data_IF_438426411052
#
_entry.id   IF_438426411052
#
_cell.length_a   1.000
_cell.length_b   1.000
_cell.length_c   1.000
_cell.angle_alpha   90.00
_cell.angle_beta   90.00
_cell.angle_gamma   90.00
#
_symmetry.space_group_name_H-M   'P 1'
#
loop_
_entity.id
_entity.type
_entity.pdbx_description
1 polymer ?
#
# COMPACT_ATOMS: atom_id res chain seq x y z
N UNK A 1 21.31 -9.88 73.86
CA UNK A 1 20.32 -10.84 72.65
C UNK A 1 21.01 -10.03 71.72
N UNK A 2 21.77 -10.70 70.47
CA UNK A 2 21.65 -10.16 69.05
C UNK A 2 22.59 -9.42 68.62
N UNK A 3 24.16 -9.30 68.68
CA UNK A 3 24.86 -9.13 68.16
C UNK A 3 24.32 -9.46 66.20
N UNK A 4 23.99 -8.45 65.83
CA UNK A 4 23.85 -8.84 64.13
C UNK A 4 25.17 -8.47 63.51
N UNK A 5 25.64 -9.92 62.93
CA UNK A 5 26.79 -10.09 62.40
C UNK A 5 26.58 -9.61 60.88
N UNK A 6 27.11 -8.25 60.39
CA UNK A 6 27.34 -7.61 59.34
C UNK A 6 27.79 -8.69 58.05
N UNK A 7 27.20 -9.26 57.42
CA UNK A 7 27.88 -9.56 56.46
C UNK A 7 28.71 -8.49 55.31
N UNK A 8 29.53 -8.39 55.23
CA UNK A 8 29.99 -7.22 54.04
C UNK A 8 30.04 -8.14 53.28
N UNK A 9 29.15 -8.20 51.55
CA UNK A 9 29.58 -8.77 50.55
C UNK A 9 31.17 -7.90 50.47
N UNK A 10 31.92 -8.58 50.02
CA UNK A 10 33.41 -8.12 49.67
C UNK A 10 32.82 -8.17 48.30
N UNK A 11 33.02 -7.20 47.40
CA UNK A 11 32.64 -7.14 45.51
C UNK A 11 34.67 -8.01 45.75
N UNK A 12 34.50 -8.75 44.89
CA UNK A 12 35.65 -9.21 44.48
C UNK A 12 36.42 -8.25 43.78
N UNK A 13 37.36 -7.66 43.89
CA UNK A 13 37.93 -6.86 43.41
C UNK A 13 38.90 -7.71 41.86
N UNK A 14 38.13 -7.80 40.79
CA UNK A 14 38.91 -7.76 39.65
C UNK A 14 40.04 -7.35 39.27
N UNK A 15 41.24 -8.14 39.11
CA UNK A 15 42.53 -7.62 38.45
C UNK A 15 42.10 -6.60 37.06
N UNK A 16 43.39 -5.25 37.26
CA UNK A 16 43.12 -4.52 36.67
C UNK A 16 43.25 -5.32 35.21
N UNK A 17 44.50 -6.10 35.16
CA UNK A 17 44.51 -6.77 34.31
C UNK A 17 43.66 -7.77 33.50
N UNK A 18 42.81 -8.35 34.45
CA UNK A 18 41.91 -9.27 34.03
C UNK A 18 40.72 -8.32 32.54
N UNK A 19 40.57 -7.22 33.60
CA UNK A 19 39.79 -6.22 33.07
C UNK A 19 40.30 -5.42 31.44
N UNK A 20 41.53 -5.28 31.26
CA UNK A 20 42.51 -5.00 30.24
C UNK A 20 41.94 -6.16 29.06
N UNK A 21 42.27 -7.40 29.25
CA UNK A 21 42.00 -8.16 28.77
C UNK A 21 40.45 -8.87 28.46
N UNK A 22 39.68 -8.62 29.19
CA UNK A 22 38.27 -8.59 29.02
C UNK A 22 37.58 -7.61 27.95
N UNK A 23 38.29 -5.93 27.90
CA UNK A 23 37.75 -4.78 27.32
C UNK A 23 38.40 -5.37 25.34
N UNK A 24 39.57 -5.94 25.32
CA UNK A 24 40.59 -5.94 24.53
C UNK A 24 39.76 -7.42 23.51
N UNK A 25 39.55 -8.50 24.20
CA UNK A 25 38.13 -9.39 23.74
C UNK A 25 37.28 -8.94 23.71
N UNK A 26 35.99 -8.11 24.11
CA UNK A 26 35.90 -7.15 23.32
C UNK A 26 35.71 -6.68 22.05
N UNK A 27 36.98 -5.70 22.10
CA UNK A 27 37.28 -4.66 20.80
C UNK A 27 37.36 -5.62 19.75
N UNK A 28 38.04 -6.96 19.60
CA UNK A 28 38.34 -7.93 18.93
C UNK A 28 36.80 -8.61 18.33
N UNK A 29 35.61 -8.85 18.90
CA UNK A 29 34.30 -9.11 18.64
C UNK A 29 33.87 -8.60 18.28
N UNK A 30 33.79 -6.32 18.28
CA UNK A 30 33.51 -5.80 18.06
C UNK A 30 34.06 -4.92 16.47
N UNK A 31 35.02 -5.83 16.15
CA UNK A 31 35.90 -5.16 14.85
C UNK A 31 35.70 -6.67 13.89
N UNK A 32 34.96 -7.76 14.62
CA UNK A 32 35.12 -9.02 13.48
C UNK A 32 33.36 -8.76 13.00
N UNK A 33 32.12 -8.38 13.99
CA UNK A 33 30.71 -7.47 13.50
C UNK A 33 31.17 -6.49 12.87
N UNK A 34 31.79 -5.32 12.90
CA UNK A 34 32.10 -4.60 11.94
C UNK A 34 32.29 -5.10 10.53
N UNK A 35 33.47 -5.92 10.65
CA UNK A 35 33.51 -6.42 9.36
C UNK A 35 32.53 -7.16 8.52
N UNK A 36 31.71 -8.47 9.44
CA UNK A 36 30.90 -8.16 8.40
C UNK A 36 29.30 -7.48 8.51
N UNK A 37 28.84 -6.27 8.78
CA UNK A 37 28.28 -5.56 8.88
C UNK A 37 28.88 -4.83 7.43
N UNK A 38 29.71 -4.47 7.63
CA UNK A 38 30.50 -3.54 6.73
C UNK A 38 30.22 -4.38 5.20
N UNK A 39 30.63 -5.59 4.69
CA UNK A 39 30.34 -6.41 3.55
C UNK A 39 29.21 -6.98 3.61
N UNK A 40 28.16 -6.87 4.47
CA UNK A 40 26.32 -6.92 4.25
C UNK A 40 25.72 -6.00 3.94
N UNK A 41 26.15 -4.41 3.95
CA UNK A 41 26.24 -2.90 3.65
C UNK A 41 26.15 -3.22 2.33
N UNK A 42 27.36 -3.42 1.96
CA UNK A 42 28.29 -2.78 0.53
C UNK A 42 27.56 -4.26 -0.49
N UNK A 43 26.76 -5.26 -0.06
CA UNK A 43 26.31 -6.02 -0.78
C UNK A 43 24.77 -5.19 -0.52
N UNK A 44 24.07 -5.04 -0.32
CA UNK A 44 22.84 -4.53 -0.18
C UNK A 44 22.65 -3.09 -0.54
N UNK A 45 23.65 -2.17 -0.27
CA UNK A 45 23.73 -1.21 -1.39
C UNK A 45 23.83 -1.43 -3.14
N UNK A 46 24.45 -2.77 -3.08
CA UNK A 46 24.92 -3.16 -4.49
C UNK A 46 23.24 -3.51 -5.11
N UNK A 47 22.30 -4.19 -4.07
CA UNK A 47 21.04 -4.48 -4.38
C UNK A 47 20.22 -3.25 -4.77
N UNK A 48 20.22 -2.63 -4.17
CA UNK A 48 19.56 -0.71 -4.11
C UNK A 48 19.86 -0.23 -5.28
N UNK A 49 21.26 -0.54 -5.85
CA UNK A 49 21.62 0.07 -6.55
C UNK A 49 21.28 -0.25 -7.91
N UNK A 50 21.12 -1.48 -8.08
CA UNK A 50 20.51 -2.55 -9.01
C UNK A 50 19.45 -2.16 -9.41
N UNK A 51 18.24 -1.99 -8.24
CA UNK A 51 16.85 -1.68 -8.55
C UNK A 51 16.65 -0.33 -8.80
N UNK A 52 17.49 0.57 -8.17
CA UNK A 52 17.38 1.94 -8.61
C UNK A 52 17.23 2.28 -10.45
N UNK A 53 18.65 1.20 -10.62
CA UNK A 53 19.04 1.16 -12.02
C UNK A 53 17.39 0.92 -12.98
N UNK A 54 17.09 0.04 -12.93
CA UNK A 54 16.25 -0.51 -13.01
C UNK A 54 14.62 0.10 -12.83
N UNK A 55 14.38 0.95 -12.29
CA UNK A 55 13.54 1.99 -11.85
C UNK A 55 14.28 3.60 -12.29
N UNK A 56 15.33 3.65 -13.16
CA UNK A 56 15.56 5.03 -13.50
C UNK A 56 15.24 4.97 -14.99
N UNK A 57 14.32 4.25 -15.31
CA UNK A 57 13.09 4.40 -16.87
C UNK A 57 11.82 4.31 -16.03
N UNK A 58 12.00 5.36 -15.09
CA UNK A 58 10.69 6.11 -14.41
C UNK A 58 9.43 6.92 -15.23
N UNK A 59 10.12 7.69 -16.62
CA UNK A 59 8.95 7.79 -17.31
C UNK A 59 8.19 6.78 -18.20
N UNK A 60 8.52 5.62 -18.58
CA UNK A 60 7.93 4.80 -18.98
C UNK A 60 7.51 4.19 -17.96
N UNK A 61 7.58 3.83 -16.93
CA UNK A 61 6.55 3.28 -15.67
C UNK A 61 5.76 3.86 -15.17
N UNK A 62 5.91 5.61 -15.17
CA UNK A 62 4.95 6.47 -14.58
C UNK A 62 3.98 6.52 -15.82
N UNK A 63 4.27 6.39 -17.07
CA UNK A 63 3.16 6.10 -18.06
C UNK A 63 2.44 4.83 -18.58
N UNK A 64 2.94 3.95 -17.38
CA UNK A 64 2.31 2.22 -17.70
C UNK A 64 0.86 2.72 -16.90
N UNK A 65 1.43 3.41 -15.19
CA UNK A 65 0.58 3.63 -14.22
C UNK A 65 -0.60 4.30 -14.47
N UNK A 66 -0.25 5.75 -15.25
CA UNK A 66 -1.40 6.60 -15.74
C UNK A 66 -2.17 6.18 -16.79
N UNK A 67 -1.63 5.14 -18.07
CA UNK A 67 -2.92 4.17 -18.76
C UNK A 67 -3.25 3.76 -17.75
N UNK A 68 -3.08 2.50 -16.73
CA UNK A 68 -4.06 1.79 -15.89
C UNK A 68 -4.94 3.07 -15.34
N UNK A 69 -4.74 3.55 -14.64
CA UNK A 69 -5.74 4.76 -13.99
C UNK A 69 -6.44 5.43 -15.13
N UNK A 70 -6.30 5.78 -16.03
CA UNK A 70 -7.16 6.17 -17.19
C UNK A 70 -8.24 5.10 -17.99
N UNK A 71 -7.47 3.89 -17.97
CA UNK A 71 -8.28 2.94 -18.20
C UNK A 71 -9.28 2.39 -16.95
N UNK A 72 -9.24 2.48 -15.92
CA UNK A 72 -9.84 2.33 -14.90
C UNK A 72 -10.89 2.96 -15.15
N UNK A 73 -10.68 4.68 -15.13
CA UNK A 73 -11.61 5.65 -15.46
C UNK A 73 -12.72 5.23 -16.05
N UNK A 74 -12.47 4.96 -17.47
CA UNK A 74 -12.60 4.79 -18.34
C UNK A 74 -13.60 3.81 -18.48
N UNK A 75 -13.40 2.72 -17.83
CA UNK A 75 -14.13 1.50 -17.55
C UNK A 75 -15.08 1.30 -16.52
N UNK A 76 -15.15 2.70 -15.44
CA UNK A 76 -15.90 2.92 -14.27
C UNK A 76 -17.25 4.06 -14.96
N UNK A 77 -17.05 4.33 -15.98
CA UNK A 77 -17.77 5.92 -16.45
C UNK A 77 -18.69 4.40 -17.96
N UNK A 78 -18.00 3.72 -18.30
CA UNK A 78 -18.70 2.86 -19.22
C UNK A 78 -19.74 2.06 -18.23
N UNK A 79 -19.07 1.29 -17.19
CA UNK A 79 -19.75 0.32 -16.63
C UNK A 79 -21.35 1.10 -16.11
N UNK A 80 -20.64 2.69 -15.36
CA UNK A 80 -22.45 3.75 -14.94
C UNK A 80 -23.21 3.57 -16.24
N UNK A 81 -22.72 4.18 -17.58
CA UNK A 81 -23.90 4.22 -18.68
C UNK A 81 -24.20 2.84 -18.77
N UNK A 82 -23.80 1.63 -18.62
CA UNK A 82 -24.25 0.14 -19.42
C UNK A 82 -25.33 0.15 -17.99
N UNK A 83 -25.14 0.55 -16.87
CA UNK A 83 -26.01 0.29 -15.79
C UNK A 83 -27.22 1.04 -16.12
N UNK A 84 -27.06 2.50 -16.16
CA UNK A 84 -28.00 3.25 -16.75
C UNK A 84 -28.87 3.05 -17.80
N UNK A 85 -28.53 2.59 -18.87
CA UNK A 85 -29.03 1.66 -19.77
C UNK A 85 -30.28 0.86 -19.55
N UNK A 86 -29.18 -0.23 -18.69
CA UNK A 86 -30.10 -1.36 -17.93
C UNK A 86 -31.67 -0.70 -17.44
N UNK A 87 -31.46 0.59 -16.63
CA UNK A 87 -32.30 0.82 -15.99
C UNK A 87 -33.21 2.08 -16.60
N UNK A 88 -32.99 2.22 -18.12
CA UNK A 88 -33.66 2.72 -19.00
C UNK A 88 -34.86 1.82 -19.61
N UNK A 89 -34.09 0.65 -20.36
CA UNK A 89 -35.44 -0.21 -20.81
C UNK A 89 -36.49 -1.06 -19.57
N UNK A 90 -37.29 -1.46 -20.75
CA UNK A 90 -38.79 -1.59 -20.17
C UNK A 90 -38.35 -3.10 -19.19
N UNK A 91 -37.44 -3.58 -19.45
CA UNK A 91 -37.02 -4.71 -18.36
C UNK A 91 -36.56 -4.08 -16.99
N UNK A 92 -35.58 -3.11 -17.01
CA UNK A 92 -35.03 -2.13 -15.49
C UNK A 92 -36.11 -1.34 -15.08
N UNK A 93 -37.21 -1.08 -15.66
CA UNK A 93 -38.24 -0.27 -15.49
C UNK A 93 -39.48 -1.23 -14.66
N UNK A 94 -39.62 -2.14 -14.81
CA UNK A 94 -40.37 -3.76 -14.69
C UNK A 94 -40.23 -4.01 -13.26
N UNK A 95 -38.63 -3.73 -13.27
CA UNK A 95 -37.91 -4.89 -11.77
C UNK A 95 -38.05 -3.64 -11.01
N UNK A 96 -37.60 -2.10 -11.48
CA UNK A 96 -37.42 -1.05 -10.23
C UNK A 96 -39.20 -1.45 -9.75
N UNK A 97 -39.92 -1.49 -10.24
CA UNK A 97 -41.69 -1.16 -10.28
C UNK A 97 -41.73 -3.06 -9.36
N UNK A 98 -41.66 -3.87 -9.56
CA UNK A 98 -41.20 -5.13 -8.64
C UNK A 98 -40.28 -4.87 -7.27
N UNK A 99 -39.53 -4.08 -7.24
CA UNK A 99 -38.71 -3.45 -6.00
C UNK A 99 -39.22 -2.94 -4.58
N UNK A 100 -40.06 -1.63 -5.54
CA UNK A 100 -40.82 -1.01 -5.39
C UNK A 100 -41.92 -1.58 -4.48
N UNK A 101 -43.05 -2.42 -5.53
CA UNK A 101 -43.55 -3.50 -4.70
C UNK A 101 -43.46 -4.21 -2.88
N UNK A 102 -42.28 -4.35 -3.31
CA UNK A 102 -41.58 -6.10 -2.71
C UNK A 102 -41.31 -4.75 -1.60
N UNK A 103 -40.73 -3.54 -1.44
CA UNK A 103 -40.38 -2.53 -0.37
C UNK A 103 -42.08 -2.26 0.16
N UNK A 104 -42.98 -2.07 -0.24
CA UNK A 104 -44.59 -2.26 -0.07
C UNK A 104 -44.83 -3.10 0.97
N UNK A 105 -44.45 -4.19 0.43
CA UNK A 105 -45.11 -5.78 0.71
C UNK A 105 -44.42 -6.32 2.25
N UNK A 106 -42.94 -5.52 2.34
CA UNK A 106 -42.37 -6.40 3.37
C UNK A 106 -41.87 -5.02 4.71
N UNK A 107 -41.83 -4.02 4.77
CA UNK A 107 -41.45 -3.25 5.46
C UNK A 107 -42.57 -2.42 6.17
N UNK A 108 -42.47 -2.33 7.48
CA UNK A 108 -43.58 -1.88 8.55
C UNK A 108 -43.51 0.16 8.20
N UNK A 109 -43.78 0.31 6.84
CA UNK A 109 -43.91 1.82 5.83
C UNK A 109 -45.12 2.50 7.38
N UNK A 110 -44.61 4.09 7.27
CA UNK A 110 -45.64 4.88 7.30
C UNK A 110 -46.63 5.40 6.37
N UNK A 111 -47.57 5.42 6.55
CA UNK A 111 -49.20 5.90 5.43
C UNK A 111 -48.14 6.99 4.55
N UNK A 112 -46.89 7.87 4.96
CA UNK A 112 -46.52 8.85 3.95
C UNK A 112 -45.27 8.22 3.07
N UNK A 113 -44.63 7.22 3.49
CA UNK A 113 -44.20 6.48 2.71
C UNK A 113 -44.11 5.88 1.64
N UNK A 114 -45.80 5.20 1.97
CA UNK A 114 -46.37 4.05 1.45
C UNK A 114 -47.12 5.00 0.46
N UNK A 115 -47.40 6.52 0.32
CA UNK A 115 -47.96 7.13 -0.81
C UNK A 115 -46.78 7.74 -1.64
N UNK A 116 -45.41 7.55 -1.26
CA UNK A 116 -44.21 8.15 -2.16
C UNK A 116 -43.94 7.07 -2.43
N UNK A 117 -44.20 5.67 -2.34
CA UNK A 117 -44.04 4.76 -3.14
C UNK A 117 -44.94 4.70 -4.45
N UNK A 118 -46.41 4.44 -3.56
CA UNK A 118 -47.27 4.19 -5.25
C UNK A 118 -47.26 5.57 -5.96
N UNK A 119 -46.42 7.19 -5.74
CA UNK A 119 -46.45 7.92 -6.38
C UNK A 119 -45.04 7.73 -7.53
N UNK A 120 -44.08 6.89 -7.14
CA UNK A 120 -43.37 6.52 -8.10
C UNK A 120 -43.56 5.43 -8.86
N UNK A 121 -44.37 4.29 -8.44
CA UNK A 121 -44.77 3.18 -9.31
C UNK A 121 -46.18 3.84 -10.62
N UNK A 122 -46.64 4.54 -9.86
CA UNK A 122 -47.57 5.30 -11.24
C UNK A 122 -46.47 5.92 -11.46
N UNK A 123 -45.54 7.08 -11.81
CA UNK A 123 -45.07 7.95 -12.85
C UNK A 123 -44.17 6.52 -13.42
N UNK A 124 -43.42 5.63 -12.67
CA UNK A 124 -43.16 4.64 -13.70
C UNK A 124 -43.16 3.55 -14.54
N UNK A 125 -44.69 3.60 -14.19
CA UNK A 125 -46.15 2.94 -15.17
C UNK A 125 -46.12 3.81 -16.20
N UNK A 126 -46.31 5.58 -15.88
CA UNK A 126 -46.86 6.52 -17.12
C UNK A 126 -45.82 6.74 -17.91
N UNK A 127 -44.71 6.52 -17.69
CA UNK A 127 -43.33 6.52 -18.11
C UNK A 127 -42.90 5.39 -19.08
N UNK A 128 -43.50 4.52 -18.96
CA UNK A 128 -43.47 3.00 -19.85
C UNK A 128 -44.78 2.89 -20.81
N UNK A 129 -45.72 3.48 -20.52
CA UNK A 129 -46.71 3.80 -21.68
C UNK A 129 -46.59 4.98 -22.80
N UNK A 130 -45.47 5.80 -22.38
CA UNK A 130 -45.42 6.56 -23.10
C UNK A 130 -44.36 6.27 -24.22
N UNK A 131 -44.29 6.16 -25.55
CA UNK A 131 -43.62 5.72 -26.75
C UNK A 131 -42.23 6.53 -26.80
N UNK A 132 -41.40 6.12 -25.98
CA UNK A 132 -39.67 6.25 -26.13
C UNK A 132 -39.54 6.43 -27.12
N UNK A 133 -39.44 7.38 -28.45
CA UNK A 133 -38.54 7.61 -29.41
C UNK A 133 -37.36 7.55 -29.13
N UNK A 134 -37.01 6.54 -30.33
CA UNK A 134 -35.74 6.05 -30.11
C UNK A 134 -34.43 7.28 -30.15
N UNK A 135 -35.04 8.56 -30.25
CA UNK A 135 -34.33 9.87 -30.47
C UNK A 135 -34.02 10.21 -29.32
N UNK A 136 -35.29 10.29 -28.47
CA UNK A 136 -35.40 10.45 -26.94
C UNK A 136 -34.57 9.93 -26.13
N UNK A 137 -34.07 8.42 -26.42
CA UNK A 137 -33.20 7.57 -25.54
C UNK A 137 -31.98 7.99 -26.05
N UNK A 138 -31.39 8.33 -26.96
CA UNK A 138 -30.31 8.71 -27.50
C UNK A 138 -30.05 9.80 -27.44
N UNK A 139 -30.63 10.98 -26.85
CA UNK A 139 -30.58 12.38 -26.61
C UNK A 139 -30.10 12.31 -25.34
N UNK A 140 -30.79 10.74 -24.19
CA UNK A 140 -30.72 11.14 -22.57
C UNK A 140 -29.42 10.99 -22.52
N UNK A 141 -28.79 9.90 -23.82
CA UNK A 141 -27.42 9.07 -23.43
C UNK A 141 -26.60 10.02 -23.99
N UNK A 142 -26.52 11.04 -24.82
CA UNK A 142 -25.87 12.08 -25.69
C UNK A 142 -24.91 13.35 -24.36
N UNK A 143 -26.49 13.47 -23.37
CA UNK A 143 -26.08 14.78 -22.74
C UNK A 143 -24.87 14.56 -21.78
N UNK A 144 -24.64 13.46 -21.71
CA UNK A 144 -23.38 12.97 -20.29
C UNK A 144 -22.09 12.77 -20.84
N UNK A 145 -21.81 12.47 -21.69
CA UNK A 145 -21.10 12.05 -22.85
C UNK A 145 -19.17 12.58 -23.51
N UNK A 146 -19.83 14.52 -23.35
CA UNK A 146 -19.00 14.84 -23.44
C UNK A 146 -17.42 14.81 -23.70
N UNK A 147 -16.86 14.71 -22.46
CA UNK A 147 -15.44 14.44 -21.64
C UNK A 147 -14.38 13.09 -22.43
N UNK A 148 -14.58 11.86 -23.19
CA UNK A 148 -13.66 11.28 -23.08
C UNK A 148 -14.14 10.00 -24.42
N UNK A 149 -14.05 10.73 -25.70
CA UNK A 149 -14.29 9.90 -26.63
C UNK A 149 -15.52 9.05 -27.19
N UNK A 150 -16.09 8.69 -27.82
CA UNK A 150 -16.71 8.22 -28.57
C UNK A 150 -17.24 6.47 -27.62
N UNK A 151 -18.42 7.08 -27.29
CA UNK A 151 -19.22 6.00 -26.53
C UNK A 151 -20.24 5.64 -27.54
N UNK A 152 -20.18 4.00 -27.70
CA UNK A 152 -21.15 3.36 -28.68
C UNK A 152 -22.78 3.41 -27.68
N UNK A 153 -23.57 3.81 -28.56
CA UNK A 153 -25.30 4.12 -28.48
C UNK A 153 -25.94 2.67 -28.21
N UNK A 154 -25.33 1.51 -28.04
CA UNK A 154 -25.68 0.46 -27.86
C UNK A 154 -25.17 -0.84 -26.73
N UNK A 155 -25.98 -1.08 -25.99
CA UNK A 155 -25.99 -2.16 -24.71
C UNK A 155 -24.60 -3.16 -25.01
N UNK A 156 -24.77 -3.96 -26.62
CA UNK A 156 -23.70 -4.70 -26.97
C UNK A 156 -21.77 -4.10 -27.16
N UNK A 157 -22.47 -2.52 -27.60
CA UNK A 157 -21.00 -1.68 -28.05
C UNK A 157 -20.85 -1.30 -26.91
N UNK A 158 -21.08 -1.27 -25.64
CA UNK A 158 -20.55 -0.76 -24.46
C UNK A 158 -19.98 -1.99 -23.76
N UNK A 159 -20.36 -3.00 -23.87
CA UNK A 159 -19.83 -4.51 -23.48
C UNK A 159 -19.13 -4.78 -24.25
N UNK A 160 -18.82 -4.32 -25.98
CA UNK A 160 -17.63 -4.92 -26.39
C UNK A 160 -16.58 -3.53 -26.14
N UNK A 161 -16.66 -2.47 -25.81
CA UNK A 161 -15.86 -1.54 -25.38
C UNK A 161 -15.41 -1.47 -24.10
N UNK A 162 -16.13 -2.44 -22.90
CA UNK A 162 -15.85 -2.81 -21.52
C UNK A 162 -14.52 -4.44 -21.37
N UNK A 163 -15.36 -5.13 -22.67
CA UNK A 163 -14.26 -5.83 -22.93
C UNK A 163 -12.46 -5.79 -23.61
N UNK A 164 -12.80 -4.79 -24.41
CA UNK A 164 -11.65 -4.61 -25.10
C UNK A 164 -10.54 -3.77 -23.76
N UNK A 165 -10.88 -2.73 -23.42
CA UNK A 165 -10.54 -2.43 -22.12
C UNK A 165 -10.49 -3.27 -20.73
N UNK A 166 -11.03 -4.07 -20.69
CA UNK A 166 -10.47 -5.26 -19.62
C UNK A 166 -9.24 -6.17 -20.14
N UNK A 167 -8.95 -6.63 -21.47
CA UNK A 167 -8.17 -7.27 -22.11
C UNK A 167 -6.72 -6.49 -21.92
N UNK A 168 -7.35 -4.79 -22.55
CA UNK A 168 -6.12 -3.95 -22.29
C UNK A 168 -5.40 -3.73 -20.79
N UNK A 169 -6.23 -3.78 -19.98
CA UNK A 169 -6.23 -3.17 -18.54
C UNK A 169 -5.19 -4.98 -18.13
N UNK A 170 -5.88 -6.20 -18.31
CA UNK A 170 -4.86 -7.22 -18.48
C UNK A 170 -3.32 -7.35 -18.82
N UNK A 171 -2.90 -6.79 -20.10
CA UNK A 171 -1.68 -6.36 -20.54
C UNK A 171 -1.04 -5.46 -19.55
N UNK A 172 -1.83 -4.76 -19.19
CA UNK A 172 -1.21 -3.49 -18.69
C UNK A 172 -0.57 -4.15 -16.98
N UNK A 173 -1.49 -5.04 -16.80
CA UNK A 173 -1.14 -5.20 -15.16
C UNK A 173 0.31 -6.55 -15.06
N UNK A 174 0.21 -7.23 -16.37
CA UNK A 174 1.26 -7.91 -16.89
C UNK A 174 2.66 -7.06 -16.86
N UNK A 175 2.48 -6.16 -17.37
CA UNK A 175 3.91 -4.91 -17.79
C UNK A 175 3.86 -4.51 -16.11
N UNK A 176 2.89 -4.01 -15.51
CA UNK A 176 2.96 -3.65 -14.39
C UNK A 176 3.52 -4.35 -13.12
N UNK A 177 3.30 -5.20 -13.05
CA UNK A 177 4.28 -6.73 -12.41
C UNK A 177 5.53 -6.84 -11.74
N UNK A 178 6.26 -6.67 -13.05
CA UNK A 178 7.83 -6.45 -12.28
C UNK A 178 8.56 -5.59 -11.56
N UNK A 179 7.69 -3.99 -12.28
CA UNK A 179 7.54 -3.06 -11.66
C UNK A 179 7.39 -3.02 -10.00
N UNK A 180 6.24 -3.46 -10.04
CA UNK A 180 5.88 -3.46 -8.35
C UNK A 180 6.69 -4.12 -7.70
N UNK A 181 7.20 -5.30 -7.98
CA UNK A 181 7.59 -6.38 -7.04
C UNK A 181 9.60 -5.63 -7.27
N UNK A 182 10.19 -4.94 -8.17
CA UNK A 182 10.95 -3.73 -7.66
C UNK A 182 10.79 -2.86 -6.89
N UNK A 183 9.70 -2.21 -7.13
CA UNK A 183 9.72 -1.21 -5.77
C UNK A 183 9.74 -1.75 -4.52
N UNK A 184 9.45 -2.70 -4.05
CA UNK A 184 9.11 -3.68 -3.14
C UNK A 184 10.42 -4.26 -2.54
N UNK A 185 11.04 -4.92 -3.63
CA UNK A 185 12.79 -5.12 -3.42
C UNK A 185 13.62 -4.21 -3.13
N UNK A 186 13.21 -2.90 -3.65
CA UNK A 186 14.32 -1.53 -3.41
C UNK A 186 13.68 -1.06 -1.99
N UNK A 187 12.49 -1.04 -1.44
CA UNK A 187 11.85 -1.13 0.03
C UNK A 187 12.82 -1.57 0.97
N UNK A 188 12.61 -2.84 0.92
CA UNK A 188 13.28 -3.78 1.86
C UNK A 188 14.89 -3.87 1.53
N UNK A 189 15.33 -3.71 0.57
CA UNK A 189 17.01 -3.15 0.50
C UNK A 189 17.25 -1.65 1.46
N UNK A 190 16.47 -0.80 1.23
CA UNK A 190 16.77 0.47 2.10
C UNK A 190 16.15 0.13 3.48
N UNK A 191 15.50 -0.44 3.82
CA UNK A 191 15.35 -0.61 4.98
C UNK A 191 16.34 -1.59 5.76
N UNK A 192 17.16 -2.74 5.22
CA UNK A 192 17.99 -3.42 5.27
C UNK A 192 19.19 -2.36 5.78
N UNK A 193 19.74 -1.52 4.69
CA UNK A 193 20.90 -0.41 4.83
C UNK A 193 20.41 0.53 5.76
N UNK A 194 19.38 1.05 6.58
CA UNK A 194 19.25 1.97 7.13
C UNK A 194 19.55 0.75 8.64
N UNK A 195 19.09 -0.27 8.54
CA UNK A 195 19.12 -1.43 9.74
C UNK A 195 20.56 -1.64 10.33
N UNK A 196 21.33 -2.08 8.59
CA UNK A 196 23.14 -2.09 9.20
C UNK A 196 23.84 -0.72 9.58
N UNK A 197 23.29 0.34 8.61
CA UNK A 197 24.08 1.66 9.16
C UNK A 197 23.98 1.93 10.33
N UNK A 198 22.88 1.54 11.11
CA UNK A 198 22.40 1.55 12.71
C UNK A 198 22.71 1.01 13.29
N UNK A 199 23.23 -0.53 13.06
CA UNK A 199 24.21 -1.57 13.89
C UNK A 199 25.70 -1.08 13.81
N UNK A 200 26.15 -0.97 12.58
CA UNK A 200 27.09 -0.06 12.26
C UNK A 200 28.07 0.98 13.31
N UNK A 201 26.65 1.72 13.18
CA UNK A 201 26.83 3.10 14.21
C UNK A 201 26.90 2.36 15.41
N UNK A 202 26.38 1.53 15.89
CA UNK A 202 26.22 0.96 17.33
C UNK A 202 27.58 0.47 17.95
N UNK A 203 27.53 -0.30 16.65
CA UNK A 203 29.30 -1.19 16.95
C UNK A 203 30.26 0.31 17.50
N UNK A 204 30.55 1.01 16.56
CA UNK A 204 31.38 2.22 16.85
C UNK A 204 31.36 3.13 17.92
N UNK A 205 30.12 3.37 18.75
CA UNK A 205 29.50 4.00 19.64
C UNK A 205 30.41 3.02 20.86
N UNK A 206 29.68 1.57 21.05
CA UNK A 206 30.83 0.74 21.96
C UNK A 206 32.00 0.73 21.78
N UNK A 207 32.56 0.67 20.71
CA UNK A 207 33.98 0.78 20.60
C UNK A 207 34.81 2.04 21.08
N UNK A 208 34.84 3.02 20.75
CA UNK A 208 34.54 4.36 21.15
C UNK A 208 34.72 3.75 22.92
N UNK A 209 33.57 3.74 23.85
CA UNK A 209 33.40 3.64 25.20
C UNK A 209 34.22 2.85 25.35
N UNK A 210 34.89 1.84 24.72
CA UNK A 210 35.84 0.60 25.47
C UNK A 210 36.99 1.49 25.63
N UNK A 211 37.19 1.74 24.41
CA UNK A 211 38.51 2.67 24.09
C UNK A 211 38.67 3.53 25.20
N UNK A 212 37.39 4.10 25.84
CA UNK A 212 37.59 5.52 27.02
C UNK A 212 38.14 4.50 27.95
N UNK A 213 36.98 3.58 28.62
CA UNK A 213 37.59 2.66 29.37
C UNK A 213 38.89 1.91 29.62
N UNK A 214 39.67 1.55 28.80
CA UNK A 214 40.85 1.37 28.40
C UNK A 214 41.77 2.44 29.05
N UNK A 215 41.25 3.42 28.60
CA UNK A 215 42.01 4.38 28.94
C UNK A 215 42.19 5.12 30.67
N UNK A 216 40.87 4.93 31.01
CA UNK A 216 40.48 5.18 32.75
C UNK A 216 41.29 3.93 33.26
N UNK A 217 41.54 2.77 32.54
CA UNK A 217 42.19 1.34 33.24
C UNK A 217 43.63 1.97 33.49
N UNK A 218 44.46 2.56 32.56
CA UNK A 218 45.59 2.86 32.65
C UNK A 218 46.04 4.02 33.40
N UNK A 219 45.11 5.06 33.72
CA UNK A 219 45.30 5.88 34.90
C UNK A 219 45.04 5.41 35.84
N UNK A 220 44.13 4.68 36.26
CA UNK A 220 43.88 3.75 37.41
C UNK A 220 44.79 3.15 38.07
N UNK A 221 45.90 2.13 37.15
CA UNK A 221 47.18 1.37 37.11
C UNK A 221 48.55 2.78 37.62
N UNK A 222 48.19 3.70 36.93
CA UNK A 222 49.25 5.07 36.83
C UNK A 222 49.38 5.45 38.43
N UNK A 223 48.13 5.48 39.19
CA UNK A 223 47.54 6.35 40.34
C UNK A 223 47.92 5.00 41.33
N UNK A 224 47.99 3.93 41.11
CA UNK A 224 48.35 2.31 41.87
C UNK A 224 49.58 2.27 42.64
N UNK A 225 50.52 2.88 41.50
CA UNK A 225 52.04 2.24 40.86
C UNK A 225 52.92 3.59 41.25
#
# INVERSE_FOLDING_TARGET
MEESCGCICEKEVQPIKDKFQQAEELIHKLNQMKYQTITDLEKRKADRDYFNTWLKDRYYWDRVRSLVDQKKTRLHYLQQALDELKELTTQGKNRMIQELCQQMQHRNNNLAKERRILRAIKHAKEDSEKPSSDADEKRRQTYHCSCHGYIPDSKEGLNDQINLILSELQELKKKQKPITAYEKELEEAEKVVCLLEKQLHGINKKKRELYAYILDLRKQRERET
#
